data_IF_717810275942
#
_entry.id   IF_717810275942
#
_cell.length_a   1.000
_cell.length_b   1.000
_cell.length_c   1.000
_cell.angle_alpha   90.00
_cell.angle_beta   90.00
_cell.angle_gamma   90.00
#
_symmetry.space_group_name_H-M   'P 1'
#
loop_
_entity.id
_entity.type
_entity.pdbx_description
1 polymer ?
#
# COMPACT_ATOMS: atom_id res chain seq x y z
N UNK A 1 0.58 -7.16 -53.52
CA UNK A 1 0.61 -6.19 -52.74
C UNK A 1 1.35 -5.07 -53.31
N UNK A 2 1.59 -3.71 -52.71
CA UNK A 2 2.55 -2.65 -53.24
C UNK A 2 3.72 -2.24 -52.26
N UNK A 3 4.68 -1.98 -52.62
CA UNK A 3 6.15 -1.86 -51.92
C UNK A 3 5.79 -1.11 -50.40
N UNK A 4 4.71 -0.21 -50.86
CA UNK A 4 4.66 0.73 -49.88
C UNK A 4 3.37 -0.07 -48.63
N UNK A 5 2.60 -0.96 -49.21
CA UNK A 5 1.70 -2.07 -48.33
C UNK A 5 2.54 -2.88 -47.41
N UNK A 6 3.93 -3.41 -48.03
CA UNK A 6 4.58 -4.12 -47.49
C UNK A 6 5.70 -3.62 -46.04
N UNK A 7 5.89 -2.60 -46.67
CA UNK A 7 6.66 -1.78 -45.54
C UNK A 7 6.10 -1.19 -44.45
N UNK A 8 4.60 -0.17 -44.84
CA UNK A 8 3.84 -0.20 -43.80
C UNK A 8 3.42 -1.57 -42.40
N UNK A 9 2.92 -2.86 -43.28
CA UNK A 9 3.27 -3.77 -42.39
C UNK A 9 4.25 -4.41 -41.63
N UNK A 10 5.40 -4.26 -42.12
CA UNK A 10 7.10 -4.37 -41.23
C UNK A 10 6.87 -3.35 -40.47
N UNK A 11 6.18 -2.35 -40.21
CA UNK A 11 6.45 -0.86 -39.73
C UNK A 11 5.43 -1.61 -38.41
N UNK A 12 4.03 -1.80 -38.48
CA UNK A 12 2.91 -2.49 -37.29
C UNK A 12 3.95 -3.64 -36.78
N UNK A 13 4.14 -4.59 -37.76
CA UNK A 13 4.52 -5.26 -36.80
C UNK A 13 6.14 -5.52 -36.28
N UNK A 14 6.75 -4.74 -36.39
CA UNK A 14 7.94 -3.98 -35.86
C UNK A 14 6.98 -3.49 -34.12
N UNK A 15 6.61 -2.89 -34.37
CA UNK A 15 5.77 -1.89 -33.45
C UNK A 15 5.02 -2.93 -32.04
N UNK A 16 4.31 -4.04 -32.70
CA UNK A 16 3.34 -4.90 -32.07
C UNK A 16 4.35 -5.59 -31.52
N UNK A 17 5.46 -5.92 -31.65
CA UNK A 17 6.49 -6.63 -31.59
C UNK A 17 7.30 -5.80 -30.36
N UNK A 18 7.46 -5.11 -30.43
CA UNK A 18 8.15 -3.68 -29.14
C UNK A 18 6.89 -3.84 -28.47
N UNK A 19 6.09 -3.77 -28.47
CA UNK A 19 4.86 -3.61 -27.42
C UNK A 19 4.36 -4.72 -26.79
N UNK A 20 5.07 -5.94 -27.38
CA UNK A 20 5.00 -7.17 -26.45
C UNK A 20 5.93 -7.51 -25.51
N UNK A 21 7.15 -6.73 -26.21
CA UNK A 21 8.75 -6.59 -25.77
C UNK A 21 8.64 -6.13 -24.15
N UNK A 22 7.97 -4.43 -23.98
CA UNK A 22 7.84 -4.15 -23.24
C UNK A 22 6.88 -4.29 -22.20
N UNK A 23 5.33 -5.36 -23.03
CA UNK A 23 4.86 -5.89 -22.27
C UNK A 23 5.33 -7.06 -20.99
N UNK A 24 6.30 -7.77 -21.55
CA UNK A 24 6.84 -8.85 -21.25
C UNK A 24 7.85 -7.96 -20.13
N UNK A 25 8.49 -7.23 -20.57
CA UNK A 25 9.71 -7.17 -19.26
C UNK A 25 9.23 -6.18 -18.35
N UNK A 26 8.16 -5.92 -17.77
CA UNK A 26 7.65 -4.83 -17.05
C UNK A 26 8.55 -4.08 -16.51
N UNK A 27 9.17 -3.13 -17.50
CA UNK A 27 10.13 -2.25 -17.09
C UNK A 27 10.22 -1.33 -16.16
N UNK A 28 11.03 -0.99 -15.23
CA UNK A 28 11.02 -0.02 -13.98
C UNK A 28 10.31 0.94 -13.93
N UNK A 29 10.40 1.64 -15.08
CA UNK A 29 10.34 3.06 -15.68
C UNK A 29 8.80 2.81 -15.71
N UNK A 30 7.52 2.09 -16.08
CA UNK A 30 6.37 2.17 -16.55
C UNK A 30 5.62 1.90 -14.88
N UNK A 31 6.42 1.03 -13.95
CA UNK A 31 6.07 0.73 -12.70
C UNK A 31 6.19 2.13 -12.20
N UNK A 32 7.16 2.49 -11.86
CA UNK A 32 7.29 4.25 -11.34
C UNK A 32 6.09 4.95 -11.92
N UNK A 33 5.63 5.17 -13.22
CA UNK A 33 4.86 5.63 -13.58
C UNK A 33 3.38 5.66 -13.47
N UNK A 34 3.29 4.07 -13.34
CA UNK A 34 1.82 3.82 -12.53
C UNK A 34 1.46 3.49 -10.87
N UNK A 35 3.01 3.37 -10.39
CA UNK A 35 2.89 3.03 -8.73
C UNK A 35 3.73 4.20 -8.57
N UNK A 36 3.34 5.48 -8.52
CA UNK A 36 4.36 6.59 -8.28
C UNK A 36 4.66 6.22 -6.70
N UNK A 37 6.00 6.85 -5.94
CA UNK A 37 6.47 6.90 -4.57
C UNK A 37 6.07 8.14 -4.64
N UNK A 38 5.58 8.60 -3.07
CA UNK A 38 5.95 9.98 -2.43
C UNK A 38 5.70 9.34 -0.75
N UNK A 39 6.68 10.88 -0.10
CA UNK A 39 6.93 10.46 1.15
C UNK A 39 7.77 9.71 1.56
N UNK A 40 8.94 9.65 0.90
CA UNK A 40 9.86 8.58 0.86
C UNK A 40 10.28 8.30 2.73
N UNK A 41 10.76 9.72 3.12
CA UNK A 41 11.54 9.76 4.35
C UNK A 41 10.47 9.52 5.56
N UNK A 42 9.34 9.87 4.95
CA UNK A 42 8.38 9.79 6.25
C UNK A 42 8.04 7.94 6.28
N UNK A 43 7.65 7.31 4.91
CA UNK A 43 7.67 5.81 5.23
C UNK A 43 9.11 5.02 5.11
N UNK A 44 10.32 5.19 5.31
CA UNK A 44 10.94 4.57 5.66
C UNK A 44 11.59 5.10 7.37
N UNK A 45 11.37 6.46 7.60
CA UNK A 45 11.85 6.64 8.92
C UNK A 45 10.79 5.98 9.84
N UNK A 46 9.20 5.46 9.69
CA UNK A 46 8.07 4.82 10.17
C UNK A 46 8.50 3.56 10.02
N UNK A 47 8.67 2.61 8.92
CA UNK A 47 9.09 1.16 8.91
C UNK A 47 10.17 0.99 9.36
N UNK A 48 11.56 1.76 9.86
CA UNK A 48 12.30 0.87 10.80
C UNK A 48 12.54 1.34 12.63
N UNK A 49 11.06 2.65 12.57
CA UNK A 49 10.71 2.46 13.46
C UNK A 49 9.86 1.29 14.27
N UNK A 50 9.03 0.90 13.75
CA UNK A 50 8.03 0.54 13.78
C UNK A 50 8.83 -1.31 12.87
N UNK A 51 9.71 -1.49 12.57
CA UNK A 51 10.27 -2.95 12.12
C UNK A 51 9.01 -3.38 10.97
N UNK A 52 9.06 -2.51 10.12
CA UNK A 52 7.90 -2.82 8.75
C UNK A 52 9.02 -2.72 7.51
N UNK A 53 8.81 -3.86 6.62
CA UNK A 53 8.87 -3.26 5.14
C UNK A 53 8.57 -2.07 4.81
N UNK A 54 9.75 -1.59 4.00
CA UNK A 54 8.92 -0.21 3.53
C UNK A 54 8.68 -0.10 2.12
N UNK A 55 8.82 -1.44 1.73
CA UNK A 55 7.98 -1.88 0.22
C UNK A 55 6.51 -1.99 0.62
N UNK A 56 6.14 -2.82 1.98
CA UNK A 56 4.91 -3.43 2.38
C UNK A 56 4.21 -1.61 2.79
N UNK A 57 4.79 -1.00 3.39
CA UNK A 57 4.54 0.55 3.40
C UNK A 57 3.66 1.39 2.32
N UNK A 58 4.65 1.35 1.67
CA UNK A 58 4.24 1.68 0.23
C UNK A 58 3.14 1.43 -0.21
N UNK A 59 3.15 0.15 -0.32
CA UNK A 59 1.94 -0.31 -1.20
C UNK A 59 0.74 -0.23 -0.68
N UNK A 60 0.65 -0.64 0.77
CA UNK A 60 -0.64 -0.23 1.35
C UNK A 60 -0.94 1.22 1.78
N UNK A 61 0.02 2.15 1.58
CA UNK A 61 -0.30 3.54 0.89
C UNK A 61 -1.61 4.09 0.02
N UNK A 62 -0.59 3.56 -0.63
CA UNK A 62 -0.57 3.91 -2.21
C UNK A 62 -2.06 3.46 -2.46
N UNK A 63 -2.58 1.75 -1.86
CA UNK A 63 -4.07 1.20 -2.07
C UNK A 63 -5.00 1.99 -1.39
N UNK A 64 -4.22 2.23 -0.38
CA UNK A 64 -5.54 3.02 0.79
C UNK A 64 -6.10 4.86 -0.04
N UNK A 65 -5.04 4.92 0.01
CA UNK A 65 -5.06 6.83 -0.74
C UNK A 65 -4.16 7.07 -1.76
N UNK A 66 -3.73 6.48 -2.35
CA UNK A 66 -2.90 7.06 -3.28
C UNK A 66 -2.19 8.02 -3.37
N UNK A 67 -1.17 7.89 -1.91
CA UNK A 67 0.00 8.93 -1.55
C UNK A 67 -1.02 10.08 -1.58
N UNK A 68 -2.50 10.34 -1.59
CA UNK A 68 -3.43 11.95 -0.99
C UNK A 68 -3.16 11.97 0.32
N UNK A 69 -2.40 12.83 0.58
CA UNK A 69 -2.46 13.26 2.43
C UNK A 69 -3.95 14.23 2.60
N UNK A 70 -4.77 14.16 1.68
CA UNK A 70 -6.09 14.71 2.20
C UNK A 70 -6.93 13.60 1.68
N UNK A 71 -6.93 13.09 1.80
CA UNK A 71 -8.12 11.68 0.88
C UNK A 71 -8.78 11.82 2.10
N UNK A 72 -10.10 11.28 1.99
CA UNK A 72 -11.43 11.12 3.22
C UNK A 72 -12.47 10.10 1.84
N UNK A 73 -12.73 8.87 2.98
CA UNK A 73 -13.60 8.10 2.09
C UNK A 73 -14.97 8.39 2.18
N UNK A 74 -16.04 7.61 2.24
CA UNK A 74 -17.22 7.37 2.63
C UNK A 74 -17.87 7.01 3.90
N UNK A 75 -16.71 6.39 4.32
CA UNK A 75 -16.73 5.84 5.48
C UNK A 75 -16.41 6.92 6.78
N UNK A 76 -15.44 7.81 6.19
CA UNK A 76 -15.00 8.79 7.61
C UNK A 76 -13.54 8.56 7.64
N UNK A 77 -12.74 7.32 6.96
CA UNK A 77 -11.33 7.26 6.82
C UNK A 77 -10.55 8.73 6.33
N UNK A 78 -9.76 8.78 6.84
CA UNK A 78 -8.53 10.03 6.55
C UNK A 78 -7.50 9.49 6.70
N UNK A 79 -6.54 10.55 5.30
CA UNK A 79 -5.44 10.54 5.49
C UNK A 79 -4.60 9.30 4.43
N UNK A 80 -3.12 9.10 4.53
CA UNK A 80 -2.49 8.64 4.05
C UNK A 80 -2.71 7.26 3.68
N UNK A 81 -2.70 6.79 5.15
CA UNK A 81 -3.49 5.08 5.58
C UNK A 81 -4.47 5.05 6.04
N UNK A 82 -5.76 5.85 5.66
CA UNK A 82 -7.08 5.30 5.79
C UNK A 82 -7.46 5.13 7.08
N UNK A 83 -7.03 5.96 7.90
CA UNK A 83 -7.64 5.94 9.19
C UNK A 83 -8.97 6.31 9.89
N UNK A 84 -9.96 5.89 10.56
CA UNK A 84 -10.75 6.19 11.06
C UNK A 84 -10.92 6.66 12.29
N UNK A 85 -11.57 8.24 12.58
CA UNK A 85 -11.39 8.87 13.93
C UNK A 85 -11.05 8.25 14.78
N UNK A 86 -11.91 7.13 15.24
CA UNK A 86 -11.58 6.36 16.42
C UNK A 86 -10.60 5.15 16.78
N UNK A 87 -10.08 5.00 15.21
CA UNK A 87 -9.29 4.15 15.61
C UNK A 87 -7.44 5.44 15.93
N UNK A 88 -7.34 6.41 15.39
CA UNK A 88 -6.52 7.17 15.98
C UNK A 88 -6.31 8.12 17.28
N UNK A 89 -7.81 8.26 17.56
CA UNK A 89 -8.00 8.23 18.76
C UNK A 89 -7.70 7.23 19.95
N UNK A 90 -7.90 5.88 19.62
CA UNK A 90 -7.47 4.44 20.33
C UNK A 90 -5.98 4.53 20.00
N UNK A 91 -4.99 4.70 18.98
CA UNK A 91 -3.84 5.24 18.78
C UNK A 91 -3.50 6.06 20.08
N UNK A 92 -3.64 6.93 19.96
CA UNK A 92 -3.38 8.30 20.36
C UNK A 92 -3.21 7.98 22.09
N UNK A 93 -4.25 7.89 22.57
CA UNK A 93 -4.56 7.22 23.91
C UNK A 93 -3.19 6.02 24.70
N UNK A 94 -2.95 4.73 23.63
CA UNK A 94 -1.81 4.29 23.93
C UNK A 94 -0.48 4.59 23.47
N UNK A 95 -0.32 6.17 22.88
CA UNK A 95 0.88 6.08 22.49
C UNK A 95 1.38 7.77 22.95
N UNK A 96 0.58 8.00 23.87
CA UNK A 96 0.88 9.55 24.37
C UNK A 96 0.48 11.06 23.75
N UNK A 97 -0.90 10.29 23.27
CA UNK A 97 -1.00 11.97 22.12
C UNK A 97 -2.07 12.57 22.73
N UNK A 98 -1.83 13.12 24.45
CA UNK A 98 -3.05 13.46 24.75
C UNK A 98 -3.34 15.17 24.02
N UNK A 99 -2.46 15.41 23.01
CA UNK A 99 -3.27 16.63 21.99
C UNK A 99 -3.91 16.20 21.24
N UNK A 100 -4.04 15.27 20.79
CA UNK A 100 -4.32 14.70 19.28
C UNK A 100 -6.26 15.45 19.07
N UNK A 101 -6.05 15.76 17.60
CA UNK A 101 -7.34 16.18 17.07
C UNK A 101 -7.86 15.29 16.29
N UNK A 102 -9.01 15.01 15.59
CA UNK A 102 -9.22 14.21 14.79
C UNK A 102 -8.51 14.94 12.97
N UNK A 103 -8.86 16.26 13.02
CA UNK A 103 -7.79 16.80 12.15
C UNK A 103 -6.46 16.50 11.64
N UNK A 104 -5.62 16.28 12.54
CA UNK A 104 -4.12 15.66 12.71
C UNK A 104 -3.94 14.32 11.93
N UNK A 105 -5.03 13.65 11.56
CA UNK A 105 -5.08 12.27 10.42
C UNK A 105 -5.11 13.37 9.41
N UNK A 106 -5.08 14.17 8.76
CA UNK A 106 -4.55 14.27 7.69
C UNK A 106 -3.38 15.22 7.72
N UNK A 107 -2.38 14.79 8.47
CA UNK A 107 -1.04 15.41 8.29
C UNK A 107 -0.17 14.22 8.37
N UNK A 108 0.55 14.18 7.59
CA UNK A 108 1.40 12.94 6.58
C UNK A 108 2.24 12.44 7.60
N UNK A 109 2.74 12.92 8.27
CA UNK A 109 3.62 12.37 9.08
C UNK A 109 3.11 11.95 10.67
N UNK A 110 2.25 12.38 10.86
CA UNK A 110 1.18 11.93 12.06
C UNK A 110 0.21 10.86 11.53
N UNK A 111 -0.12 10.39 10.18
CA UNK A 111 -0.79 9.89 9.71
C UNK A 111 -0.48 8.63 9.55
N UNK A 112 1.06 8.58 8.86
CA UNK A 112 1.74 7.32 8.41
C UNK A 112 2.23 7.03 9.96
N UNK A 113 2.65 7.59 10.38
CA UNK A 113 3.50 7.13 12.28
C UNK A 113 2.02 6.43 12.91
N UNK A 114 0.98 6.87 12.83
CA UNK A 114 -0.28 5.92 13.68
C UNK A 114 -0.52 4.68 12.69
N UNK A 115 -0.68 4.66 11.46
CA UNK A 115 -1.08 3.87 10.06
C UNK A 115 0.06 2.20 10.88
N UNK A 116 1.37 3.17 10.86
CA UNK A 116 2.99 2.05 10.77
C UNK A 116 2.33 0.93 12.08
N UNK A 117 2.13 2.19 13.28
CA UNK A 117 2.15 1.48 14.95
C UNK A 117 1.31 0.49 14.42
N UNK A 118 -0.16 0.74 13.97
CA UNK A 118 -1.47 -0.15 14.13
C UNK A 118 -1.26 -1.57 12.92
N UNK A 119 -0.36 -0.97 11.90
CA UNK A 119 -0.09 -2.34 11.31
C UNK A 119 0.66 -3.13 12.46
N UNK A 120 2.00 -2.65 12.59
CA UNK A 120 2.73 -3.48 13.72
C UNK A 120 1.85 -4.16 14.57
N UNK A 121 1.12 -3.36 15.21
CA UNK A 121 0.33 -4.41 16.30
C UNK A 121 -0.54 -5.53 15.19
N UNK A 122 -0.66 -4.96 14.67
CA UNK A 122 -1.75 -6.06 14.17
C UNK A 122 -0.81 -7.44 13.20
N UNK A 123 0.23 -7.18 12.73
CA UNK A 123 1.40 -8.34 12.34
C UNK A 123 2.00 -8.83 13.83
N UNK A 124 2.01 -8.13 14.76
CA UNK A 124 2.39 -8.96 15.75
C UNK A 124 0.94 -10.05 16.73
N UNK A 125 0.11 -9.35 16.66
CA UNK A 125 -1.38 -9.70 16.77
C UNK A 125 -1.45 -11.77 15.85
N UNK A 126 -1.37 -11.31 14.96
CA UNK A 126 -2.05 -12.38 13.70
C UNK A 126 -0.96 -13.02 13.45
N UNK A 127 0.26 -12.85 13.63
CA UNK A 127 1.66 -13.37 12.65
C UNK A 127 1.56 -14.11 11.63
N UNK A 128 0.84 -13.03 10.73
CA UNK A 128 0.49 -13.77 9.14
C UNK A 128 -0.06 -12.51 8.24
N UNK A 129 0.92 -11.86 7.64
CA UNK A 129 0.63 -10.69 7.03
C UNK A 129 -1.00 -10.70 6.40
N UNK A 130 -0.83 -11.93 5.94
CA UNK A 130 -2.46 -11.76 5.26
C UNK A 130 -3.45 -11.44 5.68
N UNK A 131 -3.27 -11.91 7.09
CA UNK A 131 -4.40 -11.98 7.77
C UNK A 131 -4.46 -10.52 9.19
N UNK A 132 -3.10 -9.87 8.91
CA UNK A 132 -2.80 -8.71 9.28
C UNK A 132 -3.90 -7.24 8.38
N UNK A 133 -3.41 -7.38 7.17
CA UNK A 133 -3.91 -6.79 6.20
C UNK A 133 -5.51 -6.89 6.32
N UNK A 134 -6.37 -8.04 6.47
CA UNK A 134 -7.86 -8.27 6.49
C UNK A 134 -7.83 -7.47 7.48
N UNK A 135 -7.18 -7.76 8.63
CA UNK A 135 -7.77 -6.93 10.24
C UNK A 135 -7.96 -5.54 9.91
N UNK A 136 -6.37 -4.64 9.28
CA UNK A 136 -6.40 -3.56 8.76
C UNK A 136 -7.48 -2.99 8.09
N UNK A 137 -7.92 -3.78 7.13
CA UNK A 137 -9.26 -3.21 5.83
C UNK A 137 -10.70 -3.39 6.68
N UNK A 138 -11.08 -4.83 7.41
CA UNK A 138 -12.32 -5.18 7.67
C UNK A 138 -12.50 -5.19 9.42
N UNK A 139 -11.20 -5.19 9.87
CA UNK A 139 -11.73 -4.18 11.67
C UNK A 139 -10.94 -6.13 12.24
N UNK A 140 -10.44 -5.75 12.87
CA UNK A 140 -9.81 -7.10 14.21
C UNK A 140 -11.05 -7.74 14.50
N UNK A 141 -12.38 -7.61 14.67
CA UNK A 141 -13.42 -8.31 15.53
C UNK A 141 -14.25 -8.68 14.23
N UNK A 142 -13.97 -9.05 12.44
CA UNK A 142 -14.29 -9.57 12.04
C UNK A 142 -13.48 -10.44 11.34
N UNK A 143 -11.90 -10.13 11.63
CA UNK A 143 -11.18 -11.51 11.62
C UNK A 143 -11.08 -12.21 12.47
N UNK A 144 -11.07 -12.01 13.62
CA UNK A 144 -11.30 -12.44 14.86
C UNK A 144 -12.67 -13.62 15.22
N UNK A 145 -13.65 -13.04 14.66
CA UNK A 145 -14.53 -13.84 14.31
C UNK A 145 -14.89 -14.98 13.13
N UNK A 146 -14.08 -14.80 11.88
CA UNK A 146 -13.65 -15.71 11.13
C UNK A 146 -12.48 -16.47 11.70
N UNK A 147 -11.64 -17.04 12.09
CA UNK A 147 -10.51 -17.30 12.97
C UNK A 147 -11.36 -18.20 13.93
N UNK A 148 -12.23 -17.90 14.64
CA UNK A 148 -12.56 -18.55 15.89
C UNK A 148 -13.99 -20.01 15.26
N UNK A 149 -14.42 -19.48 13.43
CA UNK A 149 -14.98 -20.36 12.84
C UNK A 149 -13.97 -21.14 12.62
N UNK A 150 -12.80 -21.29 11.84
CA UNK A 150 -12.02 -21.58 10.79
C UNK A 150 -11.89 -21.20 9.62
N UNK A 151 -12.93 -20.00 8.92
CA UNK A 151 -13.03 -19.60 7.86
C UNK A 151 -11.91 -18.57 7.56
N UNK A 152 -11.88 -18.38 5.97
CA UNK A 152 -11.03 -17.48 5.76
C UNK A 152 -11.62 -16.06 5.57
N UNK A 153 -11.07 -15.20 4.90
CA UNK A 153 -11.43 -14.18 4.63
C UNK A 153 -13.02 -14.09 3.99
N UNK A 154 -13.88 -13.56 4.39
CA UNK A 154 -14.84 -13.94 4.10
C UNK A 154 -15.60 -12.29 3.45
N UNK A 155 -15.16 -11.38 3.09
CA UNK A 155 -15.70 -10.12 2.25
C UNK A 155 -15.05 -10.29 1.15
N UNK A 156 -15.61 -10.38 0.04
CA UNK A 156 -14.68 -9.84 -0.93
C UNK A 156 -13.89 -8.88 -1.45
N UNK A 157 -14.42 -7.95 -0.78
CA UNK A 157 -13.94 -6.33 -0.41
C UNK A 157 -12.50 -6.54 -0.05
N UNK A 158 -12.12 -7.19 1.34
CA UNK A 158 -11.23 -7.15 1.60
C UNK A 158 -10.33 -8.49 1.08
N UNK A 159 -10.67 -9.49 0.70
CA UNK A 159 -10.12 -10.45 -0.23
C UNK A 159 -9.20 -9.73 -1.52
N UNK A 160 -9.99 -8.64 -1.99
CA UNK A 160 -9.04 -7.95 -3.35
C UNK A 160 -8.20 -7.02 -2.49
N UNK A 161 -8.62 -6.33 -1.92
CA UNK A 161 -7.91 -5.44 -1.07
C UNK A 161 -5.92 -5.75 -0.62
N UNK A 162 -6.40 -6.76 0.46
CA UNK A 162 -5.02 -7.43 0.73
C UNK A 162 -4.73 -7.96 -0.58
N UNK A 163 -5.08 -8.66 -1.77
CA UNK A 163 -4.08 -9.48 -2.91
C UNK A 163 -3.75 -7.97 -3.63
N UNK A 164 -4.20 -6.97 -4.06
CA UNK A 164 -3.63 -5.98 -4.17
C UNK A 164 -2.57 -5.31 -3.61
N UNK A 165 -2.42 -5.54 -2.16
CA UNK A 165 -1.46 -5.02 -1.55
C UNK A 165 -0.49 -5.63 -1.68
N UNK A 166 -0.99 -6.95 -1.33
CA UNK A 166 0.60 -7.98 -1.82
C UNK A 166 0.87 -7.82 -3.16
N UNK A 167 0.25 -7.94 -4.23
CA UNK A 167 0.45 -7.88 -5.17
C UNK A 167 1.84 -6.24 -6.11
N UNK A 168 1.36 -5.45 -4.85
CA UNK A 168 2.28 -4.05 -4.97
C UNK A 168 3.87 -4.11 -3.92
N UNK A 169 4.04 -4.71 -3.32
CA UNK A 169 5.04 -5.14 -2.94
C UNK A 169 6.24 -5.58 -3.49
N UNK A 170 6.11 -6.41 -4.51
CA UNK A 170 7.21 -6.37 -4.82
C UNK A 170 7.48 -5.51 -6.35
N UNK A 171 6.70 -4.81 -6.91
CA UNK A 171 6.65 -3.84 -7.23
C UNK A 171 7.24 -2.38 -6.78
N UNK A 172 6.87 -2.13 -5.65
CA UNK A 172 7.62 -1.07 -5.19
C UNK A 172 9.37 -1.75 -4.63
N UNK A 173 9.59 -2.81 -4.09
CA UNK A 173 10.77 -3.02 -3.92
C UNK A 173 11.41 -3.27 -5.16
N UNK A 174 11.32 -3.57 -6.59
CA UNK A 174 11.67 -3.18 -7.46
C UNK A 174 12.13 -2.19 -8.26
N UNK A 175 10.81 -1.27 -8.39
CA UNK A 175 11.30 0.48 -8.31
C UNK A 175 11.46 0.81 -7.80
N UNK A 176 11.77 1.25 -6.47
CA UNK A 176 11.78 2.17 -5.79
C UNK A 176 13.42 1.10 -4.98
N UNK A 177 14.43 0.86 -5.07
CA UNK A 177 15.14 0.03 -4.38
C UNK A 177 16.26 1.07 -3.31
N UNK A 178 16.31 1.99 -3.91
CA UNK A 178 17.61 2.76 -3.70
C UNK A 178 16.34 3.93 -1.95
N UNK A 179 14.84 4.09 -2.79
CA UNK A 179 14.35 5.07 -2.02
C UNK A 179 13.96 4.17 -1.00
N UNK A 180 13.77 2.83 -0.88
CA UNK A 180 13.06 2.54 0.23
C UNK A 180 13.96 1.37 1.05
N UNK A 181 14.93 1.57 1.04
CA UNK A 181 16.58 0.90 1.36
C UNK A 181 16.14 1.56 3.00
N UNK A 182 16.37 0.74 4.06
CA UNK A 182 16.66 1.16 5.16
C UNK A 182 18.09 1.72 5.58
N UNK A 183 18.61 2.84 5.60
CA UNK A 183 20.31 3.24 5.92
C UNK A 183 20.43 1.97 7.12
N UNK A 184 20.64 1.23 7.37
CA UNK A 184 21.47 0.28 8.52
C UNK A 184 22.43 0.94 9.00
N UNK A 185 22.58 2.42 9.85
CA UNK A 185 23.85 2.64 10.85
C UNK A 185 24.55 1.91 11.12
#
# INVERSE_FOLDING_TARGET
MSRRSLVVLAVLASVAVAALAIWKSEPVWLDRLRYPLRYETILTTHAHNYDLDPALLAALVYTESRFHADARSSAGALGLMQLLPETGEAIALRTGGDRFVVSDLLDPELNVRYGSWYLRELLRRYHDTRTALAAYHAGQGSVDRWRARGVGIQFPETHAYVDDVLRLVPVYRRAYPSELSIETE
#
